data_IF_682759428538
#
_entry.id   IF_682759428538
#
_cell.length_a   1.000
_cell.length_b   1.000
_cell.length_c   1.000
_cell.angle_alpha   90.00
_cell.angle_beta   90.00
_cell.angle_gamma   90.00
#
_symmetry.space_group_name_H-M   'P 1'
#
loop_
_entity.id
_entity.type
_entity.pdbx_description
1 polymer ?
#
# COMPACT_ATOMS: atom_id res chain seq x y z
N UNK A 1 25.33 18.85 51.27
CA UNK A 1 26.23 17.67 51.36
C UNK A 1 25.50 16.72 50.04
N UNK A 2 25.78 16.37 48.82
CA UNK A 2 27.31 16.03 48.58
C UNK A 2 27.39 15.18 47.79
N UNK A 3 28.16 15.72 46.57
CA UNK A 3 28.54 15.81 45.45
C UNK A 3 29.67 14.66 45.84
N UNK A 4 29.66 13.72 44.17
CA UNK A 4 31.04 12.72 44.17
C UNK A 4 30.40 11.72 43.27
N UNK A 5 31.23 10.80 42.71
CA UNK A 5 32.18 11.31 41.58
C UNK A 5 31.75 9.94 40.64
N UNK A 6 33.11 10.74 39.15
CA UNK A 6 33.20 9.71 37.98
C UNK A 6 34.05 9.05 38.62
N UNK A 7 33.65 7.75 38.46
CA UNK A 7 34.58 6.46 37.93
C UNK A 7 35.30 5.90 36.34
N UNK A 8 36.39 6.28 36.10
CA UNK A 8 36.95 6.02 34.80
C UNK A 8 37.45 4.27 35.16
N UNK A 9 37.58 3.69 34.00
CA UNK A 9 37.98 2.47 33.34
C UNK A 9 38.86 2.15 33.69
N UNK A 10 39.30 0.47 34.19
CA UNK A 10 40.61 -0.23 33.86
C UNK A 10 40.05 -1.76 33.86
N UNK A 11 40.81 -2.11 32.75
CA UNK A 11 41.24 -3.77 32.90
C UNK A 11 40.11 -4.23 31.48
N UNK A 12 40.62 -3.78 30.03
CA UNK A 12 40.79 -4.71 28.66
C UNK A 12 41.82 -4.93 28.53
N UNK A 13 41.83 -6.48 28.31
CA UNK A 13 43.27 -7.26 27.87
C UNK A 13 43.82 -7.09 26.72
N UNK A 14 44.62 -6.72 26.60
CA UNK A 14 45.48 -5.72 25.42
C UNK A 14 45.69 -7.03 23.59
N UNK A 15 45.12 -8.09 23.94
CA UNK A 15 45.64 -8.83 22.48
C UNK A 15 44.35 -9.90 22.56
N UNK A 16 43.57 -9.62 21.06
CA UNK A 16 42.32 -10.74 20.68
C UNK A 16 42.95 -12.18 20.47
N UNK A 17 42.06 -13.36 20.75
CA UNK A 17 42.54 -14.49 20.80
C UNK A 17 42.95 -15.18 19.11
N UNK A 18 43.45 -15.82 18.52
CA UNK A 18 43.57 -16.36 17.32
C UNK A 18 42.58 -17.94 17.45
N UNK A 19 41.48 -17.77 16.45
CA UNK A 19 40.55 -18.62 16.51
C UNK A 19 40.76 -18.97 14.88
N UNK A 20 40.61 -20.12 14.64
CA UNK A 20 40.78 -21.16 13.90
C UNK A 20 39.33 -21.49 13.47
N UNK A 21 39.00 -20.23 12.20
CA UNK A 21 37.50 -20.02 11.30
C UNK A 21 37.69 -20.85 9.81
N UNK A 22 36.58 -21.20 9.39
CA UNK A 22 36.70 -21.55 7.70
C UNK A 22 35.78 -20.37 7.50
N UNK A 23 36.04 -19.18 7.07
CA UNK A 23 35.24 -18.32 6.20
C UNK A 23 34.82 -18.84 4.77
N UNK A 24 33.42 -18.74 4.95
CA UNK A 24 32.47 -18.30 3.60
C UNK A 24 32.30 -17.53 3.29
N UNK A 25 32.52 -16.63 1.70
CA UNK A 25 32.54 -15.28 1.54
C UNK A 25 30.99 -15.32 0.87
N UNK A 26 29.96 -14.94 1.26
CA UNK A 26 28.87 -14.30 -0.05
C UNK A 26 28.61 -12.70 0.32
N UNK A 27 28.80 -12.15 -1.38
CA UNK A 27 28.90 -10.67 -0.52
C UNK A 27 27.18 -10.09 -0.10
N UNK A 28 27.82 -9.04 1.38
CA UNK A 28 26.91 -8.66 1.62
C UNK A 28 26.18 -8.66 3.04
N UNK A 29 26.39 -10.04 3.46
CA UNK A 29 25.96 -10.25 4.64
C UNK A 29 27.41 -10.88 5.48
N UNK A 30 28.10 -10.65 6.65
CA UNK A 30 29.11 -11.06 7.27
C UNK A 30 28.88 -11.80 8.18
N UNK A 31 28.55 -13.34 8.65
CA UNK A 31 27.81 -13.77 9.79
C UNK A 31 28.91 -14.49 10.41
N UNK A 32 29.01 -14.38 12.06
CA UNK A 32 30.30 -15.08 12.62
C UNK A 32 29.17 -15.70 13.51
N UNK A 33 29.83 -17.00 13.57
CA UNK A 33 28.92 -17.90 14.66
C UNK A 33 30.16 -18.13 15.27
N UNK A 34 30.11 -18.17 17.02
CA UNK A 34 30.69 -18.18 17.68
C UNK A 34 30.00 -19.40 19.10
N UNK A 35 30.46 -20.06 18.86
CA UNK A 35 30.22 -21.12 20.44
C UNK A 35 30.96 -21.12 21.34
N UNK A 36 30.51 -20.83 22.45
CA UNK A 36 31.24 -21.24 24.03
C UNK A 36 31.47 -22.26 24.53
N UNK A 37 32.21 -22.64 25.48
CA UNK A 37 32.20 -24.08 25.91
C UNK A 37 30.98 -24.87 26.73
N UNK A 38 29.88 -24.22 26.80
CA UNK A 38 28.70 -23.80 27.00
C UNK A 38 27.11 -24.60 25.83
N UNK A 39 28.11 -24.59 24.60
CA UNK A 39 27.28 -24.56 23.30
C UNK A 39 26.22 -23.77 23.41
N UNK A 40 26.70 -22.34 23.60
CA UNK A 40 25.98 -20.70 23.57
C UNK A 40 25.92 -20.74 21.95
N UNK A 41 24.63 -20.27 21.14
CA UNK A 41 25.58 -19.92 19.92
C UNK A 41 24.90 -18.34 19.66
N UNK A 42 26.32 -17.42 19.16
CA UNK A 42 25.43 -16.01 19.36
C UNK A 42 26.09 -15.70 17.47
N UNK A 43 24.56 -15.20 16.97
CA UNK A 43 24.86 -14.36 15.71
C UNK A 43 24.93 -12.68 16.41
N UNK A 44 26.42 -12.73 15.53
CA UNK A 44 26.36 -11.07 15.24
C UNK A 44 26.39 -10.79 14.09
N UNK A 45 25.63 -9.84 13.57
CA UNK A 45 25.64 -8.79 12.09
C UNK A 45 26.20 -7.84 12.33
N UNK A 46 27.56 -7.95 12.07
CA UNK A 46 28.07 -6.31 11.92
C UNK A 46 27.63 -6.17 10.76
N UNK A 47 26.73 -4.35 10.60
CA UNK A 47 25.99 -3.59 9.38
C UNK A 47 26.06 -2.48 10.11
N UNK A 48 26.29 -1.75 9.62
CA UNK A 48 26.07 -0.30 9.83
C UNK A 48 25.42 0.46 9.38
N UNK A 49 24.01 0.85 10.17
CA UNK A 49 22.94 1.70 9.21
C UNK A 49 23.28 2.68 8.80
N UNK A 50 22.61 3.14 7.79
CA UNK A 50 22.87 4.73 6.74
C UNK A 50 22.36 5.61 7.30
N UNK A 51 21.60 5.57 8.39
CA UNK A 51 20.98 6.94 9.81
C UNK A 51 20.64 6.64 10.61
N UNK A 52 21.98 7.33 11.59
CA UNK A 52 21.94 6.95 13.19
C UNK A 52 20.92 6.67 13.78
N UNK A 53 20.37 5.80 14.68
CA UNK A 53 19.63 5.78 15.70
C UNK A 53 19.86 4.70 16.76
N UNK A 54 20.02 4.12 18.06
CA UNK A 54 20.22 2.99 18.63
C UNK A 54 19.09 2.24 18.66
N UNK A 55 19.13 1.14 18.50
CA UNK A 55 18.15 -0.09 18.50
C UNK A 55 18.33 -0.87 19.98
N UNK A 56 17.59 -1.11 20.52
CA UNK A 56 16.80 -1.32 21.99
C UNK A 56 16.45 -2.57 21.12
N UNK A 57 17.34 -3.95 21.90
CA UNK A 57 16.94 -5.19 21.85
C UNK A 57 16.22 -5.74 22.87
N UNK A 58 15.30 -5.49 23.20
CA UNK A 58 14.06 -6.32 24.00
C UNK A 58 13.41 -7.49 22.92
N UNK A 59 13.28 -9.17 23.85
CA UNK A 59 12.94 -10.08 23.22
C UNK A 59 13.61 -10.72 21.91
N UNK A 60 14.04 -12.18 22.73
CA UNK A 60 13.94 -13.05 21.76
C UNK A 60 14.34 -14.50 22.75
N UNK A 61 13.24 -14.40 24.43
CA UNK A 61 13.22 -15.30 25.41
C UNK A 61 12.27 -16.46 25.53
N UNK A 62 12.52 -16.83 23.88
CA UNK A 62 11.23 -17.75 23.54
C UNK A 62 11.77 -18.66 22.54
N UNK A 63 13.08 -19.88 23.20
CA UNK A 63 13.09 -21.23 23.09
C UNK A 63 14.02 -22.05 23.98
N UNK A 64 13.28 -22.09 24.93
CA UNK A 64 13.77 -22.73 25.46
C UNK A 64 12.63 -23.92 26.34
N UNK A 65 12.96 -25.11 26.21
CA UNK A 65 12.31 -25.99 26.53
C UNK A 65 11.53 -26.98 25.59
N UNK A 66 12.09 -26.86 24.60
CA UNK A 66 11.75 -28.25 23.49
C UNK A 66 12.62 -29.11 22.89
N UNK A 67 12.82 -30.21 23.52
CA UNK A 67 13.74 -31.51 23.43
C UNK A 67 15.32 -31.34 23.60
N UNK A 68 15.68 -31.03 24.68
CA UNK A 68 16.83 -31.70 25.10
C UNK A 68 16.30 -33.15 25.56
N UNK A 69 16.21 -34.35 24.94
CA UNK A 69 16.43 -36.16 25.21
C UNK A 69 16.49 -36.04 23.55
N UNK A 70 17.00 -37.27 23.20
CA UNK A 70 17.23 -37.77 21.95
C UNK A 70 17.62 -37.01 20.27
N UNK A 71 18.37 -37.50 19.60
CA UNK A 71 18.78 -36.65 18.74
C UNK A 71 19.79 -36.65 17.80
N UNK A 72 20.86 -36.52 18.64
CA UNK A 72 22.27 -36.58 17.57
C UNK A 72 23.39 -37.04 16.41
N UNK A 73 21.84 -37.40 15.78
CA UNK A 73 22.44 -38.74 14.46
C UNK A 73 21.87 -38.19 13.14
N UNK A 74 21.44 -36.88 13.45
CA UNK A 74 20.49 -36.54 11.71
C UNK A 74 21.19 -35.17 11.34
N UNK A 75 22.69 -35.18 11.75
CA UNK A 75 23.40 -33.71 10.56
C UNK A 75 24.54 -34.13 9.78
N UNK A 76 24.66 -35.40 9.90
CA UNK A 76 25.83 -36.18 9.04
C UNK A 76 25.24 -36.56 7.49
N UNK A 77 24.12 -36.45 7.39
CA UNK A 77 23.38 -36.68 6.07
C UNK A 77 22.93 -35.76 4.98
N UNK A 78 23.24 -35.06 4.87
CA UNK A 78 22.82 -33.88 3.59
C UNK A 78 23.87 -32.96 3.05
N UNK A 79 25.34 -33.59 3.03
CA UNK A 79 26.44 -33.11 2.41
C UNK A 79 26.79 -33.83 1.15
N UNK A 80 26.32 -35.20 0.63
CA UNK A 80 26.88 -35.38 -0.42
C UNK A 80 25.94 -36.16 -1.52
N UNK A 81 25.17 -34.94 -1.60
CA UNK A 81 24.17 -35.15 -3.05
C UNK A 81 24.15 -33.54 -3.54
N UNK A 82 25.20 -33.30 -3.79
CA UNK A 82 25.29 -31.36 -4.56
C UNK A 82 25.95 -31.38 -5.64
N UNK A 83 26.47 -33.05 -6.10
CA UNK A 83 27.79 -33.08 -7.36
C UNK A 83 26.95 -33.66 -8.39
N UNK A 84 25.78 -33.25 -9.49
CA UNK A 84 25.81 -33.54 -10.77
C UNK A 84 24.70 -32.38 -11.55
N UNK A 85 24.62 -31.76 -11.52
CA UNK A 85 23.59 -30.45 -12.95
C UNK A 85 24.24 -29.36 -13.29
N UNK A 86 25.57 -29.62 -13.61
CA UNK A 86 25.47 -28.16 -14.39
C UNK A 86 25.19 -28.40 -15.81
N UNK A 87 23.93 -27.55 -16.30
CA UNK A 87 23.46 -27.00 -17.34
C UNK A 87 23.14 -25.64 -17.63
N UNK A 88 24.02 -25.20 -18.86
CA UNK A 88 24.19 -24.07 -19.11
C UNK A 88 22.35 -23.27 -19.10
N UNK A 89 22.20 -22.61 -18.48
CA UNK A 89 20.94 -21.96 -19.13
C UNK A 89 21.20 -20.23 -19.55
N UNK A 90 20.74 -19.88 -20.43
CA UNK A 90 20.95 -18.60 -21.57
C UNK A 90 20.83 -17.14 -20.61
N UNK A 91 21.56 -16.01 -20.86
CA UNK A 91 21.50 -15.48 -20.40
C UNK A 91 20.22 -14.38 -21.02
N UNK A 92 19.12 -14.01 -19.89
CA UNK A 92 18.12 -13.30 -19.72
C UNK A 92 18.69 -11.84 -19.19
N UNK A 93 18.82 -10.94 -20.48
CA UNK A 93 18.92 -9.66 -20.20
C UNK A 93 17.52 -9.14 -19.17
N UNK A 94 18.21 -8.74 -17.83
CA UNK A 94 17.44 -7.77 -16.92
C UNK A 94 16.80 -6.45 -17.63
N UNK A 95 15.45 -6.74 -17.99
CA UNK A 95 14.67 -5.32 -18.01
C UNK A 95 14.46 -4.77 -16.67
N UNK A 96 13.71 -3.43 -16.33
CA UNK A 96 13.77 -2.73 -15.14
C UNK A 96 12.40 -3.56 -14.61
N UNK A 97 12.55 -4.10 -13.20
CA UNK A 97 11.21 -4.55 -12.05
C UNK A 97 10.02 -3.37 -12.55
N UNK A 98 8.69 -4.71 -12.73
CA UNK A 98 7.66 -4.43 -13.17
C UNK A 98 6.94 -4.45 -11.21
N UNK A 99 6.37 -3.26 -11.25
CA UNK A 99 5.39 -3.10 -9.96
C UNK A 99 4.19 -4.25 -10.03
N UNK A 100 3.87 -4.79 -9.16
CA UNK A 100 2.63 -6.01 -9.07
C UNK A 100 1.29 -5.30 -9.59
N UNK A 101 1.13 -4.12 -10.45
CA UNK A 101 -0.28 -3.70 -10.62
C UNK A 101 -0.72 -4.38 -12.36
N UNK A 102 -1.81 -4.90 -11.80
CA UNK A 102 -2.43 -5.43 -13.24
C UNK A 102 -2.44 -4.46 -14.42
N UNK A 103 -1.70 -4.26 -15.49
CA UNK A 103 -1.55 -2.85 -16.28
C UNK A 103 -2.55 -3.69 -17.60
N UNK A 104 -3.84 -2.93 -16.99
CA UNK A 104 -4.67 -2.76 -18.23
C UNK A 104 -4.07 -1.43 -19.66
N UNK A 105 -3.99 -2.15 -20.60
CA UNK A 105 -4.24 -1.21 -21.98
C UNK A 105 -5.24 -0.60 -21.80
N UNK A 106 -5.47 0.83 -21.67
CA UNK A 106 -6.54 1.49 -21.91
C UNK A 106 -6.39 2.08 -23.36
N UNK A 107 -5.70 2.04 -24.59
CA UNK A 107 -5.38 2.40 -25.32
C UNK A 107 -6.88 2.80 -26.51
N UNK A 108 -7.59 1.77 -26.26
CA UNK A 108 -8.81 1.53 -26.92
C UNK A 108 -9.85 2.08 -25.79
N UNK A 109 -10.22 3.57 -25.97
CA UNK A 109 -11.11 4.05 -24.69
C UNK A 109 -12.44 4.14 -25.22
N UNK A 110 -12.65 4.19 -26.54
CA UNK A 110 -14.23 3.72 -27.00
C UNK A 110 -14.77 2.68 -26.33
N UNK A 111 -13.80 1.26 -26.57
CA UNK A 111 -14.18 0.20 -26.04
C UNK A 111 -14.30 0.46 -24.22
N UNK A 112 -13.53 1.06 -23.66
CA UNK A 112 -13.72 1.19 -22.45
C UNK A 112 -14.97 2.14 -21.71
N UNK A 113 -14.69 3.33 -22.66
CA UNK A 113 -16.28 4.18 -22.52
C UNK A 113 -17.46 2.81 -22.56
N UNK A 114 -17.77 2.40 -23.25
CA UNK A 114 -18.95 1.73 -23.79
C UNK A 114 -19.16 0.43 -22.88
N UNK A 115 -17.74 -0.03 -21.93
CA UNK A 115 -18.08 -0.64 -21.17
C UNK A 115 -18.17 0.03 -19.28
N UNK A 116 -17.80 0.94 -19.00
CA UNK A 116 -17.66 1.79 -17.96
C UNK A 116 -18.75 2.41 -17.75
N UNK A 117 -19.08 3.02 -18.98
CA UNK A 117 -20.21 4.32 -18.90
C UNK A 117 -21.78 3.31 -19.40
N UNK A 118 -21.56 1.57 -19.29
CA UNK A 118 -22.88 1.03 -19.38
C UNK A 118 -24.23 1.57 -18.71
N UNK A 119 -25.33 2.09 -19.14
CA UNK A 119 -25.81 2.45 -18.24
C UNK A 119 -26.78 1.26 -17.29
N UNK A 120 -26.65 0.08 -17.65
CA UNK A 120 -26.43 -1.32 -16.80
C UNK A 120 -25.91 -1.14 -15.48
N UNK A 121 -24.48 -0.49 -15.51
CA UNK A 121 -24.04 -0.23 -14.25
C UNK A 121 -24.58 0.75 -13.36
N UNK A 122 -25.77 1.45 -13.68
CA UNK A 122 -26.39 2.35 -12.53
C UNK A 122 -27.19 1.33 -11.67
N UNK A 123 -27.50 0.01 -12.08
CA UNK A 123 -28.09 -1.03 -10.86
C UNK A 123 -27.43 -1.46 -10.07
N UNK A 124 -26.18 -1.97 -10.35
CA UNK A 124 -25.29 -2.25 -8.78
C UNK A 124 -24.52 -1.57 -8.59
N UNK A 125 -24.23 0.14 -9.13
CA UNK A 125 -23.85 0.82 -9.16
C UNK A 125 -24.16 1.72 -8.06
N UNK A 126 -25.49 1.93 -8.13
CA UNK A 126 -26.06 3.30 -7.32
C UNK A 126 -25.43 4.24 -7.07
N UNK A 127 -24.91 5.45 -8.19
CA UNK A 127 -24.43 6.19 -8.18
C UNK A 127 -24.97 7.45 -7.38
N UNK A 128 -26.40 7.55 -7.63
CA UNK A 128 -27.39 8.13 -6.52
C UNK A 128 -27.13 7.92 -4.93
N UNK A 129 -26.80 6.80 -4.28
CA UNK A 129 -27.12 6.45 -3.31
C UNK A 129 -25.37 7.02 -2.63
N UNK A 130 -24.49 6.78 -3.38
CA UNK A 130 -23.13 6.51 -3.10
C UNK A 130 -22.62 8.34 -3.27
N UNK A 131 -23.70 9.31 -3.99
CA UNK A 131 -23.37 10.79 -3.77
C UNK A 131 -24.18 11.25 -2.55
N UNK A 132 -25.56 10.79 -2.43
CA UNK A 132 -26.12 10.99 -1.06
C UNK A 132 -25.11 10.63 0.12
N UNK A 133 -24.90 9.49 -0.06
CA UNK A 133 -23.91 9.17 1.16
C UNK A 133 -22.20 10.02 1.34
N UNK A 134 -21.90 11.17 0.31
CA UNK A 134 -20.68 12.07 0.14
C UNK A 134 -21.24 13.19 0.66
N UNK A 135 -22.42 13.27 1.46
CA UNK A 135 -23.45 14.58 2.24
C UNK A 135 -22.47 15.89 1.08
N UNK A 136 -22.40 15.87 0.15
CA UNK A 136 -22.03 17.10 -0.56
C UNK A 136 -22.97 18.32 -0.30
N UNK A 137 -21.64 19.38 -0.59
CA UNK A 137 -22.53 20.61 -0.05
C UNK A 137 -21.93 21.90 -1.49
N UNK A 138 -22.89 22.66 -1.43
CA UNK A 138 -22.41 23.52 -2.72
C UNK A 138 -21.12 24.25 -2.11
N UNK A 139 -20.35 24.60 -2.78
CA UNK A 139 -18.82 24.96 -2.80
C UNK A 139 -17.79 23.91 -2.58
N UNK A 140 -18.01 22.57 -2.15
CA UNK A 140 -17.01 21.72 -1.34
C UNK A 140 -16.27 21.16 -3.06
N UNK A 141 -14.74 20.89 -2.76
CA UNK A 141 -14.05 20.18 -3.49
C UNK A 141 -13.93 18.92 -3.56
N UNK A 142 -14.24 18.10 -4.71
CA UNK A 142 -14.15 16.48 -4.67
C UNK A 142 -13.42 16.34 -5.88
N UNK A 143 -12.43 15.35 -5.47
CA UNK A 143 -11.50 14.21 -5.76
C UNK A 143 -12.60 12.83 -6.42
N UNK A 144 -12.20 12.26 -7.22
CA UNK A 144 -12.32 11.19 -7.85
C UNK A 144 -11.16 10.37 -8.52
N UNK A 145 -10.79 9.34 -7.31
CA UNK A 145 -9.29 8.98 -7.96
C UNK A 145 -9.58 7.43 -8.69
N UNK A 146 -8.90 7.60 -9.63
CA UNK A 146 -9.19 6.23 -10.44
C UNK A 146 -10.51 6.89 -11.30
N UNK A 147 -10.52 7.67 -11.99
CA UNK A 147 -12.28 8.46 -12.54
C UNK A 147 -12.43 7.87 -13.71
N UNK A 148 -11.22 6.70 -14.40
CA UNK A 148 -11.08 6.16 -15.52
C UNK A 148 -12.36 7.00 -16.89
N UNK A 149 -13.36 6.64 -17.18
CA UNK A 149 -13.86 7.50 -17.53
C UNK A 149 -14.85 8.56 -17.65
N UNK A 150 -14.49 8.79 -16.02
CA UNK A 150 -15.47 9.76 -15.80
C UNK A 150 -16.89 9.78 -15.13
N UNK A 151 -17.30 8.13 -14.81
CA UNK A 151 -18.23 7.86 -15.79
C UNK A 151 -19.18 8.96 -13.78
N UNK A 152 -18.77 9.18 -12.51
CA UNK A 152 -18.66 9.72 -11.49
C UNK A 152 -18.73 11.16 -11.66
N UNK A 153 -18.11 11.46 -12.69
CA UNK A 153 -18.25 13.01 -12.53
C UNK A 153 -19.80 13.96 -12.97
N UNK A 154 -20.75 13.18 -13.51
CA UNK A 154 -22.08 14.33 -13.64
C UNK A 154 -22.34 14.08 -12.66
N UNK A 155 -22.59 12.95 -11.76
CA UNK A 155 -23.00 12.54 -10.25
C UNK A 155 -22.89 14.03 -9.11
N UNK A 156 -21.67 13.60 -9.12
CA UNK A 156 -20.84 15.05 -8.19
C UNK A 156 -21.08 16.23 -8.57
N UNK A 157 -21.26 16.77 -9.84
CA UNK A 157 -21.69 17.86 -10.34
C UNK A 157 -22.56 18.23 -9.52
N UNK A 158 -23.32 17.38 -10.08
CA UNK A 158 -25.16 17.35 -9.53
C UNK A 158 -25.58 17.66 -8.17
N UNK A 159 -24.56 16.68 -7.43
CA UNK A 159 -24.68 16.92 -5.94
C UNK A 159 -23.93 18.17 -4.94
N UNK A 160 -22.96 18.68 -6.06
CA UNK A 160 -22.51 20.17 -5.90
C UNK A 160 -23.39 21.32 -6.06
N UNK A 161 -24.79 20.77 -6.57
CA UNK A 161 -25.45 21.91 -7.29
C UNK A 161 -25.16 22.86 -8.05
N UNK A 162 -23.90 22.51 -8.86
CA UNK A 162 -22.97 23.30 -9.86
C UNK A 162 -21.74 24.19 -9.32
N UNK A 163 -21.88 23.99 -7.98
CA UNK A 163 -21.00 25.31 -7.21
C UNK A 163 -19.75 24.51 -6.67
N UNK A 164 -18.95 24.65 -6.31
CA UNK A 164 -17.45 23.85 -6.01
C UNK A 164 -16.64 23.11 -7.34
N UNK A 165 -16.21 22.87 -6.90
CA UNK A 165 -14.67 21.78 -7.66
C UNK A 165 -14.52 20.10 -7.87
N UNK A 166 -14.87 19.52 -8.99
CA UNK A 166 -14.88 18.06 -9.57
C UNK A 166 -12.92 18.01 -10.07
N UNK A 167 -12.17 17.06 -9.24
CA UNK A 167 -11.30 16.42 -9.59
C UNK A 167 -11.39 14.93 -10.21
N UNK A 168 -11.04 14.67 -11.70
CA UNK A 168 -11.09 13.57 -12.72
C UNK A 168 -10.03 13.12 -12.15
N UNK A 169 -8.83 12.17 -11.43
CA UNK A 169 -7.64 12.07 -11.68
C UNK A 169 -7.78 10.50 -11.68
N UNK A 170 -6.97 9.60 -12.87
CA UNK A 170 -6.32 9.09 -13.24
C UNK A 170 -5.04 8.90 -13.54
N UNK A 171 -4.60 7.53 -13.25
CA UNK A 171 -2.79 7.23 -13.95
C UNK A 171 -2.82 7.19 -15.06
N UNK A 172 -3.63 6.83 -16.13
CA UNK A 172 -3.59 6.62 -17.08
C UNK A 172 -4.34 8.03 -18.55
N UNK A 173 -3.49 8.18 -18.93
CA UNK A 173 -3.25 9.45 -20.27
C UNK A 173 -4.45 8.90 -20.73
N UNK A 174 -4.98 8.13 -21.25
CA UNK A 174 -5.89 7.97 -22.69
C UNK A 174 -7.48 8.42 -21.75
N UNK A 175 -7.08 7.60 -20.76
CA UNK A 175 -8.22 7.88 -19.91
C UNK A 175 -8.31 10.08 -19.62
N UNK A 176 -7.31 10.05 -19.00
CA UNK A 176 -7.78 11.18 -18.85
C UNK A 176 -7.74 12.33 -19.96
N UNK A 177 -7.72 12.07 -21.41
CA UNK A 177 -7.96 12.64 -22.29
C UNK A 177 -9.24 12.67 -22.63
N UNK A 178 -10.10 11.07 -22.64
CA UNK A 178 -11.15 11.05 -22.79
C UNK A 178 -12.24 12.00 -21.68
N UNK A 179 -11.72 11.87 -20.57
CA UNK A 179 -12.62 13.05 -19.37
C UNK A 179 -12.21 14.37 -19.87
N UNK A 180 -11.28 14.69 -20.53
CA UNK A 180 -11.24 15.93 -20.66
C UNK A 180 -11.90 16.72 -21.80
N UNK A 181 -11.82 15.59 -22.75
CA UNK A 181 -12.94 15.77 -23.95
C UNK A 181 -14.31 15.67 -23.73
N UNK A 182 -14.83 14.91 -22.54
CA UNK A 182 -15.90 14.43 -22.29
C UNK A 182 -16.38 16.13 -21.46
N UNK A 183 -15.62 16.91 -20.51
CA UNK A 183 -15.70 18.17 -19.53
C UNK A 183 -16.05 19.20 -20.76
N UNK A 184 -15.27 18.96 -21.77
CA UNK A 184 -15.43 19.99 -23.09
C UNK A 184 -16.81 19.81 -23.48
N UNK A 185 -16.18 19.18 -24.36
CA UNK A 185 -18.38 18.44 -24.53
C UNK A 185 -19.79 19.22 -23.84
N UNK A 186 -19.24 18.53 -22.45
CA UNK A 186 -20.30 18.76 -21.45
C UNK A 186 -20.57 20.32 -21.76
N UNK A 187 -19.91 20.99 -21.37
CA UNK A 187 -19.49 22.63 -21.01
C UNK A 187 -19.04 22.59 -19.59
N UNK A 188 -18.92 21.80 -18.65
CA UNK A 188 -19.02 21.82 -17.46
C UNK A 188 -17.30 22.81 -16.97
N UNK A 189 -17.40 23.71 -16.26
CA UNK A 189 -16.66 24.53 -15.97
C UNK A 189 -15.94 24.23 -14.59
N UNK A 190 -16.55 23.25 -13.76
CA UNK A 190 -16.16 23.54 -12.72
C UNK A 190 -15.70 21.75 -12.61
N UNK A 191 -15.12 21.65 -13.35
CA UNK A 191 -14.12 20.11 -13.26
C UNK A 191 -13.09 20.06 -14.27
N UNK A 192 -12.45 19.58 -13.63
CA UNK A 192 -10.97 18.99 -13.78
C UNK A 192 -10.19 17.44 -14.00
N UNK A 193 -10.01 17.47 -15.13
CA UNK A 193 -9.24 16.17 -15.24
C UNK A 193 -7.89 16.21 -15.71
N UNK A 194 -7.34 15.26 -14.84
CA UNK A 194 -5.60 15.52 -14.41
C UNK A 194 -5.11 14.07 -14.39
N UNK A 195 -4.05 13.86 -15.60
CA UNK A 195 -2.86 12.76 -15.27
C UNK A 195 -2.21 12.72 -13.83
N UNK A 196 -2.36 11.91 -12.65
CA UNK A 196 -1.34 11.76 -11.37
C UNK A 196 -0.53 10.42 -11.49
N UNK A 197 0.35 10.26 -10.87
CA UNK A 197 1.20 9.03 -10.35
C UNK A 197 0.57 8.14 -9.93
N UNK A 198 1.15 6.99 -9.80
CA UNK A 198 -0.01 5.61 -9.48
C UNK A 198 0.37 5.70 -7.82
N UNK A 199 1.37 6.50 -6.97
CA UNK A 199 1.64 6.31 -6.22
C UNK A 199 1.38 7.65 -5.38
N UNK A 200 0.82 8.30 -5.67
CA UNK A 200 0.40 9.48 -5.08
C UNK A 200 -1.11 10.33 -5.53
N UNK A 201 -1.83 10.69 -4.60
CA UNK A 201 -2.79 11.52 -5.44
C UNK A 201 -2.31 12.86 -5.93
N UNK A 202 -1.03 13.33 -5.64
CA UNK A 202 -1.00 14.67 -6.21
C UNK A 202 -1.73 15.96 -6.01
N UNK A 203 -2.53 16.02 -5.03
CA UNK A 203 -3.16 16.86 -4.30
C UNK A 203 -2.79 17.55 -3.11
N UNK A 204 -3.11 19.12 -3.15
CA UNK A 204 -2.12 19.75 -2.00
C UNK A 204 -2.90 19.69 -0.57
N UNK A 205 -2.09 19.86 0.46
CA UNK A 205 -2.62 19.47 1.54
C UNK A 205 -3.65 20.69 1.84
N UNK A 206 -4.59 19.95 2.20
CA UNK A 206 -5.81 20.58 3.06
C UNK A 206 -6.90 21.26 1.67
N UNK A 207 -6.55 20.85 0.68
CA UNK A 207 -7.42 21.46 -0.35
C UNK A 207 -8.86 20.45 -0.82
N UNK A 208 -9.08 19.68 -0.13
CA UNK A 208 -10.14 18.50 -0.71
C UNK A 208 -11.28 18.31 0.44
N UNK A 209 -12.11 18.15 0.15
CA UNK A 209 -13.53 17.99 1.27
C UNK A 209 -14.11 16.45 0.78
N UNK A 210 -14.10 16.14 -0.21
CA UNK A 210 -14.40 14.85 -0.46
C UNK A 210 -13.47 14.09 -1.57
N UNK A 211 -13.22 13.03 -0.80
CA UNK A 211 -12.35 11.96 -2.00
C UNK A 211 -13.54 10.71 -2.05
N UNK A 212 -13.40 10.42 -3.72
CA UNK A 212 -13.80 9.33 -3.68
C UNK A 212 -12.82 8.12 -4.49
N UNK A 213 -13.23 6.74 -4.37
CA UNK A 213 -12.59 5.81 -4.97
C UNK A 213 -13.30 4.51 -5.34
N UNK A 214 -13.62 4.33 -6.50
CA UNK A 214 -14.36 3.58 -7.07
C UNK A 214 -13.42 2.54 -7.69
N UNK A 215 -14.37 1.62 -7.41
CA UNK A 215 -13.77 0.15 -7.90
C UNK A 215 -11.81 0.20 -8.09
N UNK A 216 -11.23 0.89 -7.72
CA UNK A 216 -9.80 1.47 -7.81
C UNK A 216 -8.94 1.15 -6.54
N UNK A 217 -9.11 0.92 -5.58
CA UNK A 217 -8.93 1.00 -4.17
C UNK A 217 -7.96 -0.32 -4.24
N UNK A 218 -8.31 -1.41 -4.81
CA UNK A 218 -7.46 -3.01 -4.98
C UNK A 218 -6.49 -2.75 -6.13
N UNK A 219 -6.15 -1.84 -6.86
CA UNK A 219 -5.03 -1.56 -7.49
C UNK A 219 -3.98 -0.67 -7.27
N UNK A 220 -4.49 0.13 -6.05
CA UNK A 220 -3.11 1.43 -5.42
C UNK A 220 -2.42 0.27 -4.80
N UNK A 221 -1.12 0.42 -5.00
CA UNK A 221 0.07 0.25 -4.28
C UNK A 221 0.38 0.77 -2.66
N UNK A 222 1.29 0.25 -1.40
CA UNK A 222 1.44 0.58 -0.60
C UNK A 222 0.12 1.49 -0.16
N UNK A 223 -0.80 0.98 -0.13
CA UNK A 223 -2.65 1.71 0.58
C UNK A 223 -2.20 2.51 1.91
N UNK A 224 -1.37 1.94 2.79
CA UNK A 224 -0.82 2.46 3.90
C UNK A 224 -0.49 3.89 3.98
N UNK A 225 0.59 3.84 3.04
CA UNK A 225 1.49 5.31 2.56
C UNK A 225 0.92 6.28 1.68
N UNK A 226 -0.15 5.49 0.22
CA UNK A 226 -1.14 6.23 -0.24
C UNK A 226 -2.39 6.96 0.73
N UNK A 227 -2.62 5.89 1.69
CA UNK A 227 -3.81 6.94 2.35
C UNK A 227 -3.21 7.77 3.28
N UNK A 228 -1.75 8.11 4.23
CA UNK A 228 -1.55 9.37 4.63
C UNK A 228 -1.36 10.82 3.86
N UNK A 229 -1.13 10.22 2.53
CA UNK A 229 -1.62 11.48 1.05
C UNK A 229 -2.39 11.71 0.89
N UNK A 230 -3.66 11.20 1.11
CA UNK A 230 -4.93 11.13 1.10
C UNK A 230 -5.64 11.64 2.48
N UNK A 231 -4.77 11.59 3.59
CA UNK A 231 -5.48 12.38 4.93
C UNK A 231 -4.88 14.20 4.84
N UNK A 232 -3.57 14.04 4.45
CA UNK A 232 -2.92 15.46 4.12
C UNK A 232 -3.85 15.86 3.26
N UNK A 233 -4.22 15.40 1.99
CA UNK A 233 -5.12 16.60 0.91
C UNK A 233 -6.06 16.47 1.87
N UNK A 234 -7.05 15.63 2.95
CA UNK A 234 -8.25 15.91 3.30
C UNK A 234 -8.04 17.79 3.91
N UNK A 235 -9.25 18.53 4.14
CA UNK A 235 -9.59 19.91 4.79
C UNK A 235 -9.78 19.15 6.03
N UNK A 236 -10.24 19.92 7.44
CA UNK A 236 -11.06 19.56 8.58
C UNK A 236 -12.36 18.92 8.04
N UNK A 237 -12.74 18.13 8.80
CA UNK A 237 -13.61 17.35 8.30
C UNK A 237 -14.17 16.94 7.08
N UNK A 238 -12.77 16.81 6.11
CA UNK A 238 -12.88 15.76 4.82
C UNK A 238 -13.13 15.06 5.39
N UNK A 239 -13.49 14.06 4.15
CA UNK A 239 -13.66 12.52 4.06
C UNK A 239 -13.31 11.84 2.45
N UNK A 240 -12.65 10.74 2.66
CA UNK A 240 -12.42 9.80 1.84
C UNK A 240 -13.61 8.66 1.96
N UNK A 241 -14.10 8.05 0.96
CA UNK A 241 -15.13 7.28 0.80
C UNK A 241 -14.13 6.08 -0.39
N UNK A 242 -13.87 5.10 0.29
CA UNK A 242 -13.61 3.63 -1.20
C UNK A 242 -15.07 3.16 -1.16
N UNK A 243 -15.29 2.88 -2.18
CA UNK A 243 -16.28 2.21 -2.75
C UNK A 243 -15.58 0.87 -3.54
N UNK A 244 -15.67 -0.33 -3.16
CA UNK A 244 -14.97 -1.31 -4.04
C UNK A 244 -15.91 -2.51 -4.08
N UNK A 245 -15.76 -3.77 -4.64
CA UNK A 245 -16.34 -4.97 -4.63
C UNK A 245 -16.61 -6.01 -3.11
N UNK A 246 -17.47 -6.29 -3.18
CA UNK A 246 -17.42 -7.69 -2.07
C UNK A 246 -16.83 -8.77 -2.48
N UNK A 247 -16.46 -9.50 -1.90
CA UNK A 247 -15.83 -10.80 -1.95
C UNK A 247 -16.29 -12.28 -3.12
N UNK A 248 -18.29 -11.88 -2.97
CA UNK A 248 -18.90 -12.28 -3.52
C UNK A 248 -19.70 -11.74 -4.94
N UNK A 249 -19.22 -10.51 -4.88
CA UNK A 249 -19.75 -9.63 -5.89
C UNK A 249 -19.59 -10.44 -7.80
N UNK A 250 -20.94 -10.01 -8.65
CA UNK A 250 -21.02 -10.83 -9.47
C UNK A 250 -20.32 -9.95 -10.49
N UNK A 251 -19.73 -9.06 -10.34
CA UNK A 251 -18.85 -7.69 -10.72
C UNK A 251 -16.90 -7.64 -10.32
N UNK A 252 -16.42 -7.08 -11.23
CA UNK A 252 -15.06 -6.46 -10.89
C UNK A 252 -13.83 -7.55 -11.11
N UNK A 253 -13.13 -7.12 -10.39
CA UNK A 253 -11.89 -8.25 -10.88
C UNK A 253 -12.27 -9.49 -9.98
N UNK A 254 -11.02 -10.50 -10.62
CA UNK A 254 -11.11 -12.17 -9.95
C UNK A 254 -10.97 -11.91 -8.27
N UNK A 255 -11.44 -13.12 -7.59
CA UNK A 255 -11.86 -12.55 -6.33
C UNK A 255 -10.99 -12.67 -5.52
N UNK A 256 -9.42 -13.00 -5.90
CA UNK A 256 -8.29 -13.03 -5.43
C UNK A 256 -7.88 -11.78 -5.40
N UNK A 257 -8.20 -10.79 -6.39
CA UNK A 257 -8.08 -9.56 -6.05
C UNK A 257 -8.59 -8.29 -5.35
N UNK A 258 -10.10 -8.84 -5.04
CA UNK A 258 -11.00 -8.39 -4.04
C UNK A 258 -10.24 -7.88 -2.56
N UNK A 259 -10.76 -6.58 -1.88
CA UNK A 259 -10.20 -6.34 -0.62
C UNK A 259 -11.83 -6.34 0.39
N UNK A 260 -11.19 -6.66 1.46
CA UNK A 260 -12.53 -6.87 2.66
C UNK A 260 -12.47 -5.76 3.17
N UNK A 261 -13.60 -5.21 3.34
CA UNK A 261 -14.21 -3.99 4.04
C UNK A 261 -13.17 -3.79 5.55
N UNK A 262 -12.53 -4.78 5.87
CA UNK A 262 -11.94 -4.78 7.28
C UNK A 262 -10.86 -4.14 6.98
N UNK A 263 -9.97 -4.67 5.68
CA UNK A 263 -8.88 -4.82 5.51
C UNK A 263 -8.49 -2.45 5.17
N UNK A 264 -9.62 -2.67 3.98
CA UNK A 264 -9.54 -1.37 3.76
C UNK A 264 -9.47 -0.45 4.88
N UNK A 265 -10.27 -0.17 6.24
CA UNK A 265 -10.72 0.00 7.28
C UNK A 265 -8.94 0.06 8.29
N UNK A 266 -8.42 -1.04 7.99
CA UNK A 266 -7.37 -1.18 8.99
C UNK A 266 -5.94 -0.17 8.58
N UNK A 267 -6.27 -0.16 6.93
CA UNK A 267 -5.31 0.71 6.23
C UNK A 267 -5.26 2.34 6.06
N UNK A 268 -6.87 2.82 6.23
CA UNK A 268 -7.08 4.09 6.25
C UNK A 268 -6.92 3.91 8.06
N UNK A 269 -7.41 3.71 8.94
CA UNK A 269 -6.88 3.90 10.40
C UNK A 269 -5.69 4.09 10.43
N UNK A 270 -4.50 2.83 10.24
CA UNK A 270 -3.08 3.25 10.22
C UNK A 270 -2.56 4.38 9.48
N UNK A 271 -3.33 5.44 8.95
CA UNK A 271 -3.19 6.70 8.08
C UNK A 271 -3.51 7.66 9.26
N UNK A 272 -4.07 8.00 10.36
CA UNK A 272 -4.92 8.73 11.44
C UNK A 272 -6.02 8.84 10.99
N UNK A 273 -6.95 8.71 9.78
CA UNK A 273 -8.74 8.50 9.48
C UNK A 273 -9.38 7.71 10.66
N UNK A 274 -10.48 8.66 11.33
CA UNK A 274 -11.48 7.79 11.76
C UNK A 274 -12.30 7.21 10.88
N UNK A 275 -12.53 5.75 10.52
CA UNK A 275 -13.19 5.09 9.75
C UNK A 275 -14.38 4.46 10.67
N UNK A 276 -15.68 4.10 9.15
CA UNK A 276 -16.90 3.62 9.39
C UNK A 276 -17.38 3.02 8.12
N UNK A 277 -17.78 1.45 8.13
CA UNK A 277 -18.02 1.28 7.28
C UNK A 277 -19.62 1.26 7.10
N UNK A 278 -20.02 2.13 6.15
CA UNK A 278 -21.52 2.79 6.09
C UNK A 278 -22.42 1.44 5.58
N UNK A 279 -23.20 1.71 6.16
CA UNK A 279 -25.07 0.92 5.52
C UNK A 279 -25.00 1.85 4.38
N UNK A 280 -25.43 0.77 3.29
CA UNK A 280 -25.76 1.04 2.08
C UNK A 280 -26.81 0.38 1.35
N UNK A 281 -27.17 0.15 -0.03
CA UNK A 281 -27.78 -0.66 -0.77
C UNK A 281 -27.20 -1.34 -2.00
N UNK A 282 -26.20 -1.16 -2.33
CA UNK A 282 -25.50 -1.50 -3.51
C UNK A 282 -25.23 -2.87 -3.11
N UNK A 283 -25.49 -3.75 -4.24
CA UNK A 283 -25.65 -5.34 -4.23
C UNK A 283 -24.59 -6.05 -4.51
N UNK A 284 -23.19 -5.61 -5.04
CA UNK A 284 -21.87 -5.86 -5.18
C UNK A 284 -21.06 -5.55 -4.28
N UNK A 285 -20.88 -4.39 -3.75
CA UNK A 285 -20.14 -3.29 -3.39
C UNK A 285 -20.16 -2.89 -1.72
N UNK A 286 -19.01 -2.52 -0.95
CA UNK A 286 -19.16 -1.93 0.20
C UNK A 286 -18.57 -0.32 -0.29
N UNK A 287 -18.66 0.15 0.93
CA UNK A 287 -18.36 1.54 1.24
C UNK A 287 -17.83 1.54 2.65
N UNK A 288 -16.54 2.19 2.59
CA UNK A 288 -16.19 2.20 3.86
C UNK A 288 -15.49 3.63 4.28
N UNK A 289 -15.96 4.59 4.38
CA UNK A 289 -15.43 6.27 4.96
C UNK A 289 -14.66 6.37 5.83
N UNK A 290 -12.87 6.95 5.75
CA UNK A 290 -12.54 7.93 6.09
C UNK A 290 -12.69 8.98 6.78
N UNK A 291 -12.45 9.60 8.04
CA UNK A 291 -12.62 10.86 8.24
C UNK A 291 -11.30 11.59 9.01
N UNK A 292 -11.24 13.06 7.78
CA UNK A 292 -10.27 13.72 9.31
C UNK A 292 -10.73 14.46 10.05
N UNK A 293 -10.20 14.55 11.66
CA UNK A 293 -11.07 14.91 12.66
C UNK A 293 -10.32 16.47 12.53
#
# INVERSE_FOLDING_TARGET
SHRSELGRSKDLPSKPPRYAGSAFAYPHIFLFCAFDPMMRLYIVSDGMCPFGGHVDFRLLYIYKEIQMKHGFWLIAMACTLALTGCKKDKKHHYGPHHHSGMTHDFSDTKKFAKMFDNPKRNAWQKPQEVVRLLELKPGMHVADIGAGTGYFLPHLIKGLSGKGMVYGLDVNKHMVKHMQDRIKKAGWKNVVARKIPGDTPDLKDGSIDRIIIVNTWHHIPKRVAYSKKLHAALRKNGAVYVIDFTKDSKHGPSKKHRLSPELVVKELKAAGLKTTIMKETLPNQYIVRGSKS
#
